data_IF_259427175765
#
_entry.id   IF_259427175765
#
_cell.length_a   1.000
_cell.length_b   1.000
_cell.length_c   1.000
_cell.angle_alpha   90.00
_cell.angle_beta   90.00
_cell.angle_gamma   90.00
#
_symmetry.space_group_name_H-M   'P 1'
#
loop_
_entity.id
_entity.type
_entity.pdbx_description
1 polymer ?
#
# COMPACT_ATOMS: atom_id res chain seq x y z
N UNK A 1 42.06 -3.55 -12.74
CA UNK A 1 41.40 -2.26 -12.39
C UNK A 1 40.66 -2.01 -11.24
N UNK A 2 41.09 -0.95 -10.45
CA UNK A 2 40.76 -1.37 -9.23
C UNK A 2 39.25 0.45 -9.34
N UNK A 3 37.99 0.10 -9.35
CA UNK A 3 36.64 0.59 -9.92
C UNK A 3 36.81 1.61 -9.37
N UNK A 4 36.25 2.91 -9.22
CA UNK A 4 36.66 3.93 -8.15
C UNK A 4 35.29 3.74 -7.46
N UNK A 5 35.37 3.95 -6.22
CA UNK A 5 34.35 3.13 -5.35
C UNK A 5 33.22 4.16 -5.55
N UNK A 6 32.05 3.23 -5.98
CA UNK A 6 30.05 3.87 -6.56
C UNK A 6 29.60 4.48 -5.17
N UNK A 7 29.27 5.75 -4.81
CA UNK A 7 28.10 5.93 -3.85
C UNK A 7 27.66 4.24 -3.41
N UNK A 8 26.92 4.07 -1.85
CA UNK A 8 25.61 2.72 -2.15
C UNK A 8 24.71 3.44 -2.80
N UNK A 9 23.91 2.59 -3.27
CA UNK A 9 22.33 3.25 -3.40
C UNK A 9 21.13 2.26 -2.72
N UNK A 10 20.81 2.57 -1.56
CA UNK A 10 19.72 2.01 -0.86
C UNK A 10 18.52 1.38 -1.60
N UNK A 11 17.81 0.43 -1.68
CA UNK A 11 17.13 -0.67 -2.03
C UNK A 11 16.58 -1.31 -1.14
N UNK A 12 15.35 -1.55 -1.26
CA UNK A 12 14.43 -2.19 -0.16
C UNK A 12 13.82 -3.48 -0.83
N UNK A 13 14.37 -5.04 -0.29
CA UNK A 13 14.00 -6.12 -1.26
C UNK A 13 13.17 -6.56 0.11
N UNK A 14 12.85 -7.85 -0.56
CA UNK A 14 12.22 -8.88 0.42
C UNK A 14 13.64 -9.61 0.95
N UNK A 15 12.94 -10.02 1.89
CA UNK A 15 14.42 -11.17 2.97
C UNK A 15 14.24 -12.42 1.67
N UNK A 16 13.33 -13.05 1.71
CA UNK A 16 13.38 -14.42 1.08
C UNK A 16 14.30 -14.42 -0.02
N UNK A 17 13.70 -13.18 -0.80
CA UNK A 17 14.99 -13.33 -1.86
C UNK A 17 16.09 -12.71 -1.60
N UNK A 18 16.72 -12.21 -0.87
CA UNK A 18 17.61 -11.67 -0.47
C UNK A 18 18.60 -13.44 0.11
N UNK A 19 18.08 -13.96 0.55
CA UNK A 19 18.48 -15.08 1.16
C UNK A 19 19.06 -16.13 -0.18
N UNK A 20 17.83 -16.19 -0.86
CA UNK A 20 17.77 -16.99 -2.28
C UNK A 20 19.36 -16.38 -3.14
N UNK A 21 19.46 -14.96 -2.94
CA UNK A 21 20.38 -14.31 -3.62
C UNK A 21 22.05 -14.81 -2.78
N UNK A 22 22.00 -15.35 -1.54
CA UNK A 22 23.14 -15.96 -0.71
C UNK A 22 23.59 -17.27 -1.05
N UNK A 23 23.17 -18.00 -1.95
CA UNK A 23 23.16 -19.56 -2.76
C UNK A 23 24.39 -19.39 -3.20
N UNK A 24 23.87 -18.61 -4.23
CA UNK A 24 25.03 -19.05 -5.04
C UNK A 24 26.00 -18.63 -5.27
N UNK A 25 26.46 -17.70 -3.92
CA UNK A 25 27.92 -17.10 -3.34
C UNK A 25 28.30 -18.24 -2.66
N UNK A 26 27.72 -19.12 -1.80
CA UNK A 26 28.23 -20.02 -1.14
C UNK A 26 28.21 -21.16 -1.88
N UNK A 27 27.84 -21.41 -2.94
CA UNK A 27 28.15 -22.16 -3.81
C UNK A 27 28.97 -21.76 -4.84
N UNK A 28 30.06 -20.72 -4.83
CA UNK A 28 31.41 -20.17 -5.07
C UNK A 28 31.19 -19.78 -6.68
N UNK A 29 29.46 -19.77 -7.31
CA UNK A 29 29.13 -19.41 -8.50
C UNK A 29 29.00 -17.74 -8.57
N UNK A 30 29.39 -17.22 -7.19
CA UNK A 30 29.31 -15.62 -7.99
C UNK A 30 30.25 -14.77 -6.56
N UNK A 31 30.59 -13.72 -6.48
CA UNK A 31 31.41 -13.49 -5.76
C UNK A 31 30.89 -12.63 -4.75
N UNK A 32 29.69 -12.14 -4.88
CA UNK A 32 29.06 -11.10 -4.13
C UNK A 32 27.32 -11.09 -4.49
N UNK A 33 26.57 -10.95 -3.41
CA UNK A 33 25.73 -10.98 -3.70
C UNK A 33 25.64 -9.13 -4.59
N UNK A 34 26.13 -8.36 -4.04
CA UNK A 34 26.34 -7.46 -5.33
C UNK A 34 26.50 -7.18 -6.39
N UNK A 35 27.66 -8.15 -6.61
CA UNK A 35 28.10 -8.76 -8.12
C UNK A 35 27.18 -9.17 -8.68
N UNK A 36 26.23 -9.78 -8.12
CA UNK A 36 25.05 -10.72 -8.89
C UNK A 36 24.26 -9.49 -9.58
N UNK A 37 23.90 -8.67 -8.44
CA UNK A 37 22.85 -7.72 -8.69
C UNK A 37 23.46 -6.71 -10.14
N UNK A 38 24.53 -6.37 -9.82
CA UNK A 38 25.73 -5.66 -10.94
C UNK A 38 25.44 -6.74 -12.21
N UNK A 39 25.70 -7.54 -11.98
CA UNK A 39 25.21 -8.53 -13.56
C UNK A 39 23.80 -8.53 -13.96
N UNK A 40 23.20 -8.52 -12.88
CA UNK A 40 21.92 -8.62 -13.70
C UNK A 40 21.28 -7.70 -14.03
N UNK A 41 21.73 -6.75 -13.26
CA UNK A 41 21.19 -5.14 -14.14
C UNK A 41 21.97 -4.74 -15.35
N UNK A 42 23.38 -5.18 -15.44
CA UNK A 42 23.56 -5.19 -16.93
C UNK A 42 23.10 -5.65 -17.73
N UNK A 43 23.12 -6.84 -17.88
CA UNK A 43 22.44 -7.83 -19.12
C UNK A 43 20.78 -8.18 -18.89
N UNK A 44 19.89 -7.30 -18.39
CA UNK A 44 18.30 -7.04 -17.94
C UNK A 44 17.86 -5.52 -19.03
N UNK A 45 17.57 -6.35 -19.94
CA UNK A 45 16.75 -5.38 -20.61
C UNK A 45 15.22 -4.71 -20.07
N UNK A 46 15.19 -3.15 -19.64
CA UNK A 46 14.04 -2.93 -19.01
C UNK A 46 12.83 -2.21 -19.94
N UNK A 47 13.16 -2.68 -21.60
CA UNK A 47 12.09 -1.99 -22.15
C UNK A 47 10.45 -2.77 -22.06
N UNK A 48 10.66 -4.30 -21.78
CA UNK A 48 9.67 -5.09 -22.16
C UNK A 48 8.62 -4.84 -20.38
N UNK A 49 9.46 -4.34 -19.42
CA UNK A 49 8.67 -4.86 -18.28
C UNK A 49 7.76 -4.44 -17.71
N UNK A 50 6.46 -5.27 -18.10
CA UNK A 50 5.32 -5.26 -17.43
C UNK A 50 5.24 -4.54 -15.97
N UNK A 51 5.13 -3.46 -15.28
CA UNK A 51 4.96 -3.16 -14.08
C UNK A 51 3.60 -2.90 -13.75
N UNK A 52 3.03 -3.90 -13.06
CA UNK A 52 2.19 -3.85 -12.84
C UNK A 52 1.51 -3.40 -11.55
N UNK A 53 1.00 -2.28 -11.73
CA UNK A 53 1.18 -1.29 -10.39
C UNK A 53 -0.59 -1.82 -10.19
N UNK A 54 -1.12 -2.17 -9.10
CA UNK A 54 -2.39 -2.19 -8.65
C UNK A 54 -2.89 -0.32 -9.19
N UNK A 55 -3.79 -0.83 -9.89
CA UNK A 55 -4.78 0.89 -9.66
C UNK A 55 -5.45 1.44 -8.58
N UNK A 56 -4.67 2.51 -8.15
CA UNK A 56 -4.40 2.67 -6.86
C UNK A 56 -5.18 4.57 -6.88
N UNK A 57 -6.10 4.99 -6.44
CA UNK A 57 -7.24 6.24 -6.81
C UNK A 57 -6.84 6.66 -5.00
N UNK A 58 -6.35 8.27 -5.37
CA UNK A 58 -6.46 9.10 -4.34
C UNK A 58 -7.65 9.68 -3.68
N UNK A 59 -8.54 8.52 -2.46
CA UNK A 59 -9.51 9.50 -1.76
C UNK A 59 -9.22 10.40 -0.55
N UNK A 60 -10.07 10.99 -0.21
CA UNK A 60 -10.13 12.22 0.62
C UNK A 60 -10.90 11.60 1.58
N UNK A 61 -10.94 11.08 3.16
CA UNK A 61 -11.72 10.55 4.03
C UNK A 61 -11.09 11.92 5.34
N UNK A 62 -12.54 12.00 5.81
CA UNK A 62 -12.60 13.29 6.96
C UNK A 62 -12.10 12.35 8.25
N UNK A 63 -10.73 12.71 8.79
CA UNK A 63 -10.39 11.88 10.14
C UNK A 63 -10.18 12.72 10.54
N UNK A 64 -10.72 12.49 12.15
CA UNK A 64 -10.43 13.71 13.78
C UNK A 64 -8.38 13.63 13.67
N UNK A 65 -8.62 14.66 14.02
CA UNK A 65 -7.09 14.94 14.22
C UNK A 65 -6.26 14.12 14.87
N UNK A 66 -6.66 13.32 15.67
CA UNK A 66 -6.01 12.64 16.81
C UNK A 66 -5.87 11.08 15.74
N UNK A 67 -6.43 10.65 15.18
CA UNK A 67 -6.37 9.45 14.68
C UNK A 67 -5.58 9.58 13.40
N UNK A 68 -5.29 10.88 12.91
CA UNK A 68 -4.32 11.23 11.70
C UNK A 68 -2.96 11.16 12.64
N UNK A 69 -2.88 11.98 13.70
CA UNK A 69 -1.82 11.74 14.23
C UNK A 69 -1.39 10.38 14.56
N UNK A 70 -2.07 9.60 14.84
CA UNK A 70 -1.40 7.88 15.34
C UNK A 70 -1.31 7.44 14.16
N UNK A 71 -1.96 7.36 12.97
CA UNK A 71 -1.64 6.74 11.85
C UNK A 71 -0.04 7.42 11.90
N UNK A 72 0.25 8.65 11.51
CA UNK A 72 1.56 9.10 10.80
C UNK A 72 2.42 8.50 11.94
N UNK A 73 2.09 8.57 12.97
CA UNK A 73 3.18 8.11 14.13
C UNK A 73 3.94 6.51 13.71
N UNK A 74 2.48 5.61 13.95
CA UNK A 74 2.33 4.31 13.55
C UNK A 74 3.16 4.08 12.50
N UNK A 75 2.89 4.62 11.31
CA UNK A 75 3.56 4.49 10.02
C UNK A 75 4.42 4.61 9.94
N UNK A 76 5.19 5.51 9.88
CA UNK A 76 7.25 5.66 10.74
C UNK A 76 7.43 4.63 11.54
N UNK A 77 6.72 4.59 12.71
CA UNK A 77 7.51 3.17 13.56
C UNK A 77 7.51 1.98 12.83
N UNK A 78 6.84 1.44 11.73
CA UNK A 78 6.62 0.35 11.36
C UNK A 78 6.48 0.52 10.15
N UNK A 79 7.03 1.59 9.47
CA UNK A 79 8.29 2.02 8.28
C UNK A 79 7.09 1.19 6.99
N UNK A 80 5.99 1.69 7.08
CA UNK A 80 4.64 1.46 5.69
C UNK A 80 4.20 2.77 6.16
N UNK A 81 3.71 2.44 4.78
CA UNK A 81 2.48 3.98 4.37
C UNK A 81 1.49 4.04 5.47
N UNK A 82 0.77 5.23 5.37
CA UNK A 82 -0.64 5.47 5.88
C UNK A 82 -1.74 4.82 5.40
N UNK A 83 -1.71 4.71 3.38
CA UNK A 83 -2.42 3.91 2.95
C UNK A 83 -2.42 2.49 3.42
N UNK A 84 -1.64 1.73 3.73
CA UNK A 84 -1.34 0.42 3.83
C UNK A 84 -1.72 0.04 4.98
N UNK A 85 -1.74 1.02 6.57
CA UNK A 85 -2.39 0.93 7.53
C UNK A 85 -4.00 1.26 7.42
N UNK A 86 -4.53 2.09 6.86
CA UNK A 86 -5.71 2.01 6.50
C UNK A 86 -6.69 0.47 5.69
N UNK A 87 -5.92 0.71 4.77
CA UNK A 87 -6.40 -1.05 4.02
C UNK A 87 -6.59 -1.63 4.58
N UNK A 88 -5.49 -2.00 5.92
CA UNK A 88 -5.40 -3.68 6.66
C UNK A 88 -6.43 -3.38 7.53
N UNK A 89 -6.30 -1.97 8.27
CA UNK A 89 -7.94 -1.91 9.36
C UNK A 89 -9.24 -2.14 8.60
N UNK A 90 -9.27 -1.59 7.39
CA UNK A 90 -10.65 -1.85 6.62
C UNK A 90 -10.88 -3.16 6.19
N UNK A 91 -9.90 -4.05 5.71
CA UNK A 91 -9.91 -5.27 5.41
C UNK A 91 -10.41 -6.02 6.88
N UNK A 92 -10.11 -6.04 8.11
CA UNK A 92 -10.21 -6.61 8.88
C UNK A 92 -11.69 -6.20 9.93
N UNK A 93 -12.30 -5.35 8.84
CA UNK A 93 -13.19 -4.19 9.29
C UNK A 93 -14.50 -5.08 8.71
N UNK A 94 -14.50 -5.16 7.14
CA UNK A 94 -15.60 -5.31 6.12
C UNK A 94 -15.85 -7.18 6.79
N UNK A 95 -15.88 -8.31 7.23
CA UNK A 95 -15.98 -9.18 7.89
C UNK A 95 -16.94 -9.26 8.79
N UNK A 96 -16.93 -8.16 9.67
CA UNK A 96 -17.66 -7.72 10.89
C UNK A 96 -18.87 -7.15 10.09
N UNK A 97 -18.77 -5.89 8.89
CA UNK A 97 -19.87 -5.58 8.54
C UNK A 97 -21.21 -6.41 7.69
N UNK A 98 -20.41 -7.40 6.84
CA UNK A 98 -21.01 -8.63 6.43
C UNK A 98 -22.05 -9.41 7.09
N UNK A 99 -21.42 -9.30 8.92
CA UNK A 99 -22.49 -10.41 9.62
C UNK A 99 -23.29 -9.65 10.28
N UNK A 100 -23.51 -8.39 10.22
CA UNK A 100 -24.65 -7.44 10.42
C UNK A 100 -26.06 -7.73 9.94
N UNK A 101 -26.85 -8.01 10.50
CA UNK A 101 -28.34 -8.14 9.70
C UNK A 101 -28.54 -6.87 9.06
N UNK A 102 -28.52 -6.85 7.58
CA UNK A 102 -29.71 -6.34 6.98
C UNK A 102 -30.32 -5.17 7.77
N UNK A 103 -30.19 -3.67 8.17
CA UNK A 103 -31.27 -2.88 8.79
C UNK A 103 -32.60 -3.05 8.13
N UNK A 104 -33.59 -3.19 8.33
CA UNK A 104 -35.00 -2.81 7.54
C UNK A 104 -34.96 -1.68 7.75
N UNK A 105 -35.27 -1.28 6.02
CA UNK A 105 -35.51 -0.11 5.32
C UNK A 105 -36.34 0.80 6.48
N UNK A 106 -36.25 2.05 7.11
CA UNK A 106 -37.18 2.81 7.54
C UNK A 106 -37.82 3.74 6.47
N UNK A 107 -39.13 2.80 5.71
CA UNK A 107 -39.94 3.38 4.75
C UNK A 107 -40.12 4.93 5.26
N UNK A 108 -39.88 5.53 4.48
CA UNK A 108 -39.49 7.10 4.48
C UNK A 108 -41.44 7.33 3.87
N UNK A 109 -42.27 7.32 5.26
CA UNK A 109 -43.99 7.89 5.01
C UNK A 109 -43.37 9.35 4.18
N UNK A 110 -44.20 9.98 2.83
CA UNK A 110 -43.87 11.33 2.48
C UNK A 110 -44.84 12.27 3.58
N UNK A 111 -44.05 13.39 3.91
CA UNK A 111 -44.96 13.78 4.65
C UNK A 111 -45.81 14.93 3.59
N UNK A 112 -47.08 15.28 4.63
CA UNK A 112 -47.69 16.12 3.80
C UNK A 112 -47.08 17.63 3.34
N UNK A 113 -47.53 17.85 2.24
CA UNK A 113 -47.72 19.26 1.89
C UNK A 113 -48.61 20.47 2.36
N UNK A 114 -47.95 21.29 3.09
CA UNK A 114 -49.34 22.49 3.42
C UNK A 114 -49.07 23.14 2.04
N UNK A 115 -50.80 23.35 2.23
CA UNK A 115 -51.05 24.10 0.84
C UNK A 115 -50.81 25.85 1.34
N UNK A 116 -50.35 26.21 0.79
CA UNK A 116 -50.22 27.80 0.80
C UNK A 116 -51.40 28.15 0.93
N UNK A 117 -52.20 29.27 1.02
CA UNK A 117 -53.32 29.63 0.99
C UNK A 117 -52.82 31.20 0.29
N UNK A 118 -53.70 31.80 -0.91
CA UNK A 118 -53.54 32.59 -1.42
C UNK A 118 -54.15 33.60 -1.20
N UNK A 119 -53.77 34.86 -0.55
CA UNK A 119 -54.05 36.02 0.01
C UNK A 119 -54.68 36.93 -1.38
N UNK A 120 -55.66 37.56 -0.97
CA UNK A 120 -56.52 38.23 -2.17
C UNK A 120 -55.33 39.58 -2.28
#
# INVERSE_FOLDING_TARGET
MASKASKPFPIQMEVEFLDRLSEPVRDGKAKSVSDIIRTALDRYDFTDVLVMHPVQLQISVRLPGEIRRQLKKTARSKHTSVGHLVRAAVEAYLPELEALPVPAEPVVKPKPRKRRKKKR
#
